data_IF_095116987709
#
_entry.id   IF_095116987709
#
_cell.length_a   1.000
_cell.length_b   1.000
_cell.length_c   1.000
_cell.angle_alpha   90.00
_cell.angle_beta   90.00
_cell.angle_gamma   90.00
#
_symmetry.space_group_name_H-M   'P 1'
#
loop_
_entity.id
_entity.type
_entity.pdbx_description
1 polymer ?
#
# COMPACT_ATOMS: atom_id res chain seq x y z
N UNK A 1 -4.86 6.92 -4.00
CA UNK A 1 -6.00 5.55 -5.01
C UNK A 1 -5.25 4.36 -4.63
N UNK A 2 -6.34 3.42 -4.22
CA UNK A 2 -6.08 2.53 -4.37
C UNK A 2 -5.79 1.16 -5.79
N UNK A 3 -5.27 1.00 -6.24
CA UNK A 3 -5.40 -0.08 -7.26
C UNK A 3 -5.93 -0.96 -7.52
N UNK A 4 -7.19 -0.89 -8.68
CA UNK A 4 -8.05 -2.80 -8.86
C UNK A 4 -6.99 -3.87 -8.30
N UNK A 5 -8.09 -4.84 -7.29
CA UNK A 5 -7.91 -5.90 -7.01
C UNK A 5 -7.14 -6.94 -7.72
N UNK A 6 -7.63 -6.42 -9.31
CA UNK A 6 -7.13 -7.35 -10.11
C UNK A 6 -6.02 -7.53 -10.20
N UNK A 7 -5.26 -6.79 -10.00
CA UNK A 7 -3.71 -6.85 -10.04
C UNK A 7 -2.87 -7.73 -9.07
N UNK A 8 -3.44 -8.06 -7.90
CA UNK A 8 -3.24 -8.63 -6.84
C UNK A 8 -3.74 -9.60 -6.24
N UNK A 9 -5.15 -9.85 -6.44
CA UNK A 9 -5.76 -11.16 -6.19
C UNK A 9 -6.19 -11.75 -7.24
N UNK A 10 -6.06 -13.04 -7.07
CA UNK A 10 -6.38 -13.98 -8.23
C UNK A 10 -8.00 -13.94 -8.15
N UNK A 11 -8.64 -14.43 -9.58
CA UNK A 11 -9.92 -14.72 -9.34
C UNK A 11 -10.95 -15.69 -8.79
N UNK A 12 -10.35 -16.42 -7.99
CA UNK A 12 -10.77 -17.68 -7.04
C UNK A 12 -10.65 -16.68 -5.44
N UNK A 13 -10.06 -15.02 -5.33
CA UNK A 13 -10.21 -14.35 -4.18
C UNK A 13 -12.02 -13.87 -4.35
N UNK A 14 -12.38 -14.35 -2.97
CA UNK A 14 -13.66 -13.28 -3.30
C UNK A 14 -14.18 -11.93 -3.47
N UNK A 15 -13.01 -11.11 -3.77
CA UNK A 15 -13.15 -9.74 -4.25
C UNK A 15 -13.85 -9.40 -5.75
N UNK A 16 -13.64 -10.96 -6.79
CA UNK A 16 -13.75 -10.91 -8.03
C UNK A 16 -15.05 -11.22 -8.03
N UNK A 17 -15.58 -11.96 -7.28
CA UNK A 17 -17.56 -12.36 -6.88
C UNK A 17 -17.96 -10.23 -7.12
N UNK A 18 -17.26 -9.74 -5.87
CA UNK A 18 -18.20 -8.45 -5.86
C UNK A 18 -17.57 -8.00 -6.83
N UNK A 19 -16.85 -7.65 -8.24
CA UNK A 19 -16.73 -7.44 -9.07
C UNK A 19 -17.58 -7.63 -10.60
N UNK A 20 -18.39 -8.38 -10.31
CA UNK A 20 -19.78 -8.84 -11.47
C UNK A 20 -18.34 -9.07 -13.06
N UNK A 21 -17.76 -9.37 -12.65
CA UNK A 21 -16.57 -9.97 -13.86
C UNK A 21 -16.66 -11.76 -13.47
N UNK A 22 -17.05 -12.15 -15.13
CA UNK A 22 -16.58 -13.46 -15.30
C UNK A 22 -15.32 -13.69 -16.08
N UNK A 23 -14.47 -14.25 -15.16
CA UNK A 23 -13.10 -14.67 -15.76
C UNK A 23 -13.32 -16.38 -16.15
N UNK A 24 -12.55 -16.22 -17.30
CA UNK A 24 -13.13 -18.24 -17.39
C UNK A 24 -11.67 -18.68 -16.92
N UNK A 25 -12.07 -20.06 -16.22
CA UNK A 25 -11.15 -21.35 -15.45
C UNK A 25 -9.68 -20.84 -16.15
N UNK A 26 -9.72 -20.80 -17.12
CA UNK A 26 -8.21 -21.49 -17.76
C UNK A 26 -7.71 -19.88 -18.29
N UNK A 27 -8.13 -18.79 -17.68
CA UNK A 27 -7.16 -17.61 -17.47
C UNK A 27 -6.93 -17.14 -16.01
N UNK A 28 -7.69 -17.91 -15.11
CA UNK A 28 -7.34 -17.58 -13.08
C UNK A 28 -6.14 -17.43 -13.20
N UNK A 29 -5.00 -18.46 -13.73
CA UNK A 29 -3.46 -18.00 -13.55
C UNK A 29 -3.19 -16.93 -14.37
N UNK A 30 -3.82 -16.00 -14.74
CA UNK A 30 -3.37 -14.89 -15.61
C UNK A 30 -3.25 -13.38 -14.76
N UNK A 31 -4.14 -13.53 -13.84
CA UNK A 31 -4.68 -12.30 -13.00
C UNK A 31 -4.12 -12.85 -11.67
N UNK A 32 -3.77 -11.50 -11.26
CA UNK A 32 -3.21 -10.96 -9.83
C UNK A 32 -1.60 -11.80 -9.05
N UNK A 33 -1.39 -11.19 -7.85
CA UNK A 33 -0.06 -11.49 -7.60
C UNK A 33 0.77 -11.22 -8.31
N UNK A 34 0.90 -9.62 -8.62
CA UNK A 34 1.45 -8.92 -9.66
C UNK A 34 2.18 -9.64 -10.79
N UNK A 35 1.50 -11.11 -11.38
CA UNK A 35 2.00 -11.78 -12.44
C UNK A 35 1.97 -10.62 -13.55
N UNK A 36 3.40 -10.68 -14.30
CA UNK A 36 3.95 -10.30 -15.49
C UNK A 36 3.17 -10.61 -16.84
N UNK A 37 1.99 -10.80 -16.67
CA UNK A 37 0.77 -11.48 -17.49
C UNK A 37 0.38 -10.13 -18.21
N UNK A 38 -0.16 -10.20 -19.54
CA UNK A 38 -1.25 -9.45 -20.49
C UNK A 38 -2.36 -8.73 -19.47
N UNK A 39 -3.23 -10.00 -19.13
CA UNK A 39 -3.98 -9.50 -18.45
C UNK A 39 -3.94 -8.59 -17.40
N UNK A 40 -3.38 -8.67 -16.44
CA UNK A 40 -2.49 -7.94 -15.16
C UNK A 40 -2.13 -6.57 -15.68
N UNK A 41 -1.37 -6.51 -16.90
CA UNK A 41 -0.66 -5.49 -16.93
C UNK A 41 -2.47 -4.83 -18.15
N UNK A 42 -2.63 -5.39 -18.33
CA UNK A 42 -4.28 -4.24 -18.90
C UNK A 42 -5.27 -3.76 -17.93
N UNK A 43 -5.26 -4.71 -16.57
CA UNK A 43 -5.38 -4.31 -15.41
C UNK A 43 -5.30 -2.97 -14.89
N UNK A 44 -3.52 -2.69 -15.46
CA UNK A 44 -2.96 -2.27 -14.53
C UNK A 44 -3.04 -0.65 -15.14
N UNK A 45 -3.53 -0.26 -16.87
CA UNK A 45 -3.72 0.36 -17.41
C UNK A 45 -5.00 0.74 -17.25
N UNK A 46 -5.79 0.09 -17.00
CA UNK A 46 -7.52 0.52 -16.74
C UNK A 46 -7.39 1.20 -15.43
N UNK A 47 -6.13 0.88 -14.36
CA UNK A 47 -6.01 1.96 -13.47
C UNK A 47 -5.31 3.25 -13.19
N UNK A 48 -3.91 3.07 -14.45
CA UNK A 48 -3.74 4.21 -14.54
C UNK A 48 -4.61 5.26 -14.90
N UNK A 49 -5.33 4.99 -15.66
CA UNK A 49 -6.48 6.04 -16.77
C UNK A 49 -7.47 6.93 -15.70
N UNK A 50 -7.94 5.52 -14.35
CA UNK A 50 -8.60 6.15 -13.25
C UNK A 50 -7.26 7.59 -12.63
N UNK A 51 -6.51 6.75 -12.32
CA UNK A 51 -5.38 7.51 -11.89
C UNK A 51 -4.81 9.24 -12.30
N UNK A 52 -4.80 9.11 -13.72
CA UNK A 52 -5.28 10.48 -14.30
C UNK A 52 -6.42 10.83 -14.31
N UNK A 53 -7.29 10.19 -14.64
CA UNK A 53 -8.68 10.89 -14.53
C UNK A 53 -8.82 11.88 -13.19
N UNK A 54 -8.64 10.83 -11.97
CA UNK A 54 -8.61 11.98 -10.59
C UNK A 54 -7.90 12.64 -10.20
N UNK A 55 -6.35 12.62 -11.06
CA UNK A 55 -4.96 13.27 -10.97
C UNK A 55 -4.32 12.92 -9.63
N UNK A 56 -4.30 11.55 -9.69
CA UNK A 56 -3.98 10.80 -8.19
C UNK A 56 -2.77 10.49 -8.14
N UNK A 57 -2.11 11.50 -7.20
CA UNK A 57 -0.54 11.35 -6.87
C UNK A 57 0.23 10.15 -6.34
N UNK A 58 -0.66 9.43 -5.71
CA UNK A 58 -0.32 7.99 -5.87
C UNK A 58 -1.35 7.14 -5.49
N UNK A 59 -0.93 5.85 -6.02
CA UNK A 59 -1.55 4.50 -6.53
C UNK A 59 -1.01 3.26 -5.55
N UNK A 60 -1.78 2.93 -4.90
CA UNK A 60 -1.08 2.02 -3.33
C UNK A 60 -1.93 0.57 -3.97
N UNK A 61 -1.01 -0.03 -4.71
CA UNK A 61 -1.17 -2.05 -5.08
C UNK A 61 -1.08 -2.64 -3.17
N UNK A 62 -1.56 -2.91 -2.91
CA UNK A 62 -1.74 -3.68 -1.72
C UNK A 62 -1.91 -5.24 -1.88
N UNK A 63 -0.89 -6.18 -1.70
CA UNK A 63 -0.91 -7.50 -2.12
C UNK A 63 -1.51 -8.10 -0.59
N UNK A 64 -2.31 -9.46 -1.26
CA UNK A 64 -3.02 -9.99 -0.51
C UNK A 64 -1.82 -10.88 0.78
N UNK A 65 -2.06 -11.24 1.82
CA UNK A 65 -0.98 -12.53 2.62
C UNK A 65 -1.16 -13.66 1.96
N UNK A 66 -1.59 -14.18 1.06
CA UNK A 66 -1.35 -15.15 -0.05
C UNK A 66 -0.33 -14.93 -0.98
N UNK A 67 0.19 -13.87 -1.41
CA UNK A 67 1.26 -13.53 -2.10
C UNK A 67 2.29 -13.49 -0.79
N UNK A 68 2.74 -14.48 -0.30
CA UNK A 68 3.56 -14.04 0.56
C UNK A 68 5.23 -14.65 -0.44
N UNK A 69 6.37 -13.92 0.75
CA UNK A 69 7.88 -14.05 0.28
C UNK A 69 7.97 -15.47 -0.49
N UNK A 70 8.58 -15.43 -1.45
CA UNK A 70 8.85 -16.82 -2.64
C UNK A 70 9.84 -15.87 -3.75
N UNK A 71 10.66 -17.07 -3.95
CA UNK A 71 11.60 -16.41 -5.50
C UNK A 71 10.43 -16.34 -6.53
N UNK A 72 9.42 -17.34 -6.49
CA UNK A 72 8.24 -17.13 -7.80
C UNK A 72 7.88 -15.21 -7.78
N UNK A 73 7.01 -15.06 -6.31
CA UNK A 73 6.66 -13.72 -5.96
C UNK A 73 7.74 -12.76 -6.00
N UNK A 74 8.53 -12.89 -5.57
CA UNK A 74 9.75 -11.80 -5.74
C UNK A 74 10.26 -11.50 -6.95
N UNK A 75 10.19 -12.65 -8.25
CA UNK A 75 10.41 -12.37 -9.71
C UNK A 75 9.31 -11.87 -10.32
N UNK A 76 7.91 -12.21 -9.77
CA UNK A 76 6.78 -11.62 -10.16
C UNK A 76 6.56 -9.81 -10.16
N UNK A 77 6.83 -10.21 -8.40
CA UNK A 77 7.29 -8.32 -8.42
C UNK A 77 7.98 -7.44 -9.01
N UNK A 78 9.08 -7.88 -8.90
CA UNK A 78 9.92 -7.31 -9.55
C UNK A 78 10.28 -7.24 -11.18
N UNK A 79 9.18 -7.99 -11.93
CA UNK A 79 8.94 -8.28 -13.44
C UNK A 79 8.20 -7.03 -14.10
N UNK A 80 7.09 -7.11 -13.19
CA UNK A 80 5.67 -6.21 -12.89
C UNK A 80 6.01 -4.80 -12.64
N UNK A 81 6.71 -4.27 -11.69
CA UNK A 81 7.38 -3.09 -11.72
C UNK A 81 8.06 -2.76 -12.32
N UNK A 82 8.51 -3.19 -13.06
CA UNK A 82 9.85 -2.54 -14.20
C UNK A 82 8.70 -2.97 -15.29
N UNK A 83 7.64 -3.37 -15.55
CA UNK A 83 7.20 -3.38 -17.17
C UNK A 83 6.06 -2.72 -17.12
N UNK A 84 5.07 -2.02 -16.17
CA UNK A 84 4.18 -0.85 -15.72
C UNK A 84 4.63 0.43 -15.92
N UNK A 85 3.61 1.28 -17.03
CA UNK A 85 3.95 2.61 -17.39
C UNK A 85 3.40 3.22 -15.90
N UNK A 86 4.05 4.59 -15.34
CA UNK A 86 3.55 5.17 -14.33
C UNK A 86 2.93 6.36 -14.71
N UNK A 87 3.58 7.19 -15.89
CA UNK A 87 3.16 8.19 -16.08
C UNK A 87 4.07 9.49 -14.84
N UNK A 88 3.56 9.80 -14.41
CA UNK A 88 3.20 11.03 -12.97
C UNK A 88 2.88 10.34 -11.67
N UNK A 89 2.57 9.14 -11.52
CA UNK A 89 1.73 8.27 -11.21
C UNK A 89 2.70 7.84 -9.91
N UNK A 90 2.91 7.76 -8.34
CA UNK A 90 3.71 7.42 -7.42
C UNK A 90 3.35 6.35 -7.28
N UNK A 91 4.38 5.39 -7.20
CA UNK A 91 3.53 3.76 -6.93
C UNK A 91 4.07 3.63 -5.37
N UNK A 92 2.90 3.63 -4.29
CA UNK A 92 3.01 2.38 -3.17
C UNK A 92 2.63 0.98 -3.19
N UNK A 93 3.73 0.43 -2.92
CA UNK A 93 3.42 -0.80 -2.30
C UNK A 93 3.42 -1.43 -0.78
N UNK A 94 2.40 -1.89 -0.45
CA UNK A 94 1.90 -2.05 0.74
C UNK A 94 1.37 -3.93 0.75
N UNK A 95 2.58 -4.60 0.78
CA UNK A 95 2.86 -5.90 0.89
C UNK A 95 1.89 -6.59 2.49
N UNK A 96 1.47 -7.85 2.17
CA UNK A 96 0.93 -8.38 3.45
C UNK A 96 1.66 -9.83 3.56
N UNK A 97 1.54 -10.50 5.03
CA UNK A 97 1.89 -11.55 5.01
C UNK A 97 3.29 -11.94 5.30
N UNK A 98 4.19 -12.97 5.22
CA UNK A 98 5.71 -13.19 5.30
C UNK A 98 6.71 -11.95 4.88
N UNK A 99 6.31 -11.13 4.28
CA UNK A 99 7.04 -10.20 3.38
C UNK A 99 7.63 -9.60 4.87
N UNK A 100 7.31 -9.07 5.90
CA UNK A 100 7.90 -8.49 6.61
C UNK A 100 9.26 -9.60 7.80
N UNK A 101 9.08 -10.44 7.42
CA UNK A 101 10.26 -11.30 7.24
C UNK A 101 11.55 -11.12 6.58
N UNK A 102 10.99 -10.17 5.39
CA UNK A 102 12.10 -10.27 4.37
C UNK A 102 12.15 -8.68 4.03
N UNK A 103 12.05 -7.68 4.67
CA UNK A 103 12.34 -6.63 5.07
C UNK A 103 13.83 -5.85 3.64
N UNK A 104 14.52 -6.79 3.44
CA UNK A 104 15.52 -6.28 2.51
C UNK A 104 15.25 -6.79 1.52
N UNK A 105 14.50 -7.99 0.89
CA UNK A 105 13.40 -7.97 -0.13
C UNK A 105 12.99 -6.49 -0.77
N UNK A 106 12.16 -6.10 0.24
CA UNK A 106 10.74 -4.99 0.00
C UNK A 106 11.93 -3.89 -0.16
N UNK A 107 12.85 -4.02 0.71
CA UNK A 107 13.46 -2.61 0.30
C UNK A 107 14.01 -2.64 -0.92
N UNK A 108 15.22 -3.33 -1.42
CA UNK A 108 15.33 -3.95 -2.83
C UNK A 108 14.38 -3.68 -3.77
N UNK A 109 13.27 -4.36 -3.87
CA UNK A 109 12.20 -3.95 -4.90
C UNK A 109 12.00 -2.62 -4.89
N UNK A 110 12.00 -1.91 -3.44
CA UNK A 110 11.15 -0.60 -3.61
C UNK A 110 12.25 0.42 -3.70
N UNK A 111 13.33 0.56 -3.74
CA UNK A 111 15.05 1.50 -4.16
C UNK A 111 14.87 1.05 -5.76
N UNK A 112 14.73 -0.40 -6.10
CA UNK A 112 15.05 -0.20 -7.48
C UNK A 112 14.22 0.63 -8.28
N UNK A 113 13.07 0.22 -8.12
CA UNK A 113 11.58 0.58 -8.76
C UNK A 113 11.11 2.16 -8.43
N UNK A 114 11.83 2.58 -7.47
CA UNK A 114 11.20 3.75 -6.83
C UNK A 114 9.63 4.30 -6.64
N UNK A 115 9.69 3.07 -5.50
CA UNK A 115 8.25 2.53 -4.93
C UNK A 115 8.69 2.74 -3.43
N UNK A 116 7.33 3.68 -3.16
CA UNK A 116 6.88 3.69 -2.00
C UNK A 116 6.67 2.52 -1.18
N UNK A 117 7.38 1.96 -0.13
CA UNK A 117 7.56 0.75 0.92
C UNK A 117 5.87 1.56 1.85
N UNK A 118 4.65 1.15 1.82
CA UNK A 118 3.26 1.36 2.17
C UNK A 118 3.21 0.81 3.45
N UNK A 119 2.98 1.25 4.90
CA UNK A 119 3.04 0.81 6.19
C UNK A 119 1.74 0.76 6.99
N UNK A 120 1.83 0.12 8.25
CA UNK A 120 1.02 0.73 8.95
C UNK A 120 2.39 0.68 9.81
N UNK A 121 2.36 2.39 10.29
CA UNK A 121 3.64 2.45 11.05
C UNK A 121 3.55 1.47 12.87
N UNK A 122 2.42 1.52 13.34
CA UNK A 122 2.68 0.91 14.48
C UNK A 122 2.82 -0.75 14.17
N UNK A 123 3.02 -1.11 12.97
CA UNK A 123 3.81 -2.74 13.05
C UNK A 123 4.46 -2.88 12.34
N UNK A 124 5.09 -2.13 11.40
CA UNK A 124 6.64 -1.87 10.43
C UNK A 124 7.13 -0.51 10.53
N UNK A 125 8.46 -0.45 10.07
CA UNK A 125 8.94 1.19 9.83
C UNK A 125 9.28 0.60 8.18
N UNK A 126 8.76 2.13 7.71
CA UNK A 126 8.84 1.77 6.14
C UNK A 126 10.16 1.75 5.64
N UNK A 127 10.88 0.54 4.67
CA UNK A 127 12.49 0.65 4.22
C UNK A 127 12.68 1.00 2.93
N UNK A 128 11.98 1.79 1.97
CA UNK A 128 12.37 2.19 1.05
C UNK A 128 12.99 3.80 1.66
N UNK A 129 13.68 4.16 -0.01
CA UNK A 129 14.59 5.45 0.76
C UNK A 129 13.81 6.67 -0.06
N UNK A 130 12.44 6.04 -1.14
CA UNK A 130 11.78 7.20 -1.51
C UNK A 130 11.37 8.67 -0.39
N UNK A 131 11.45 9.83 -0.66
CA UNK A 131 11.34 10.80 -0.09
C UNK A 131 9.93 10.97 0.42
N UNK A 132 8.73 10.44 -0.57
CA UNK A 132 7.64 9.98 0.28
C UNK A 132 7.42 8.90 1.03
N UNK A 133 6.76 9.48 2.57
CA UNK A 133 6.11 8.18 2.98
C UNK A 133 4.81 7.79 3.24
N UNK A 134 4.62 6.54 3.04
CA UNK A 134 2.64 6.36 3.10
C UNK A 134 2.46 5.61 4.46
N UNK A 135 1.89 5.99 5.17
CA UNK A 135 1.67 5.57 6.43
C UNK A 135 -0.28 4.63 6.35
N UNK A 136 -0.55 3.67 6.87
CA UNK A 136 -1.95 3.47 6.46
C UNK A 136 -2.23 2.34 8.00
N UNK A 137 -3.29 3.24 8.52
CA UNK A 137 -3.39 2.81 9.71
C UNK A 137 -4.28 1.83 9.61
N UNK A 138 -4.58 0.56 10.40
CA UNK A 138 -5.53 -0.36 10.12
C UNK A 138 -6.36 -0.59 11.47
N UNK A 139 -5.99 -0.01 12.73
CA UNK A 139 -5.86 -0.22 13.78
C UNK A 139 -4.81 -1.26 14.60
N UNK A 140 -4.69 -0.59 16.18
CA UNK A 140 -3.73 -1.46 17.09
C UNK A 140 -4.33 -3.01 16.94
N UNK A 141 -3.27 -3.49 17.44
CA UNK A 141 -3.55 -5.20 17.84
C UNK A 141 -2.93 -6.43 17.20
N UNK A 142 -3.08 -7.58 17.86
CA UNK A 142 -2.07 -8.83 17.50
C UNK A 142 -2.60 -9.13 16.24
N UNK A 143 -3.51 -8.93 15.63
CA UNK A 143 -3.98 -9.26 14.10
C UNK A 143 -3.55 -8.39 12.88
N UNK A 144 -3.94 -8.80 11.52
CA UNK A 144 -2.85 -7.67 10.14
C UNK A 144 -3.99 -6.95 10.24
N UNK A 145 -5.03 -6.64 10.73
CA UNK A 145 -6.39 -5.25 10.68
C UNK A 145 -6.84 -5.68 12.29
N UNK A 146 -7.05 -4.36 12.29
CA UNK A 146 -8.18 -4.35 13.24
C UNK A 146 -9.08 -3.06 13.52
N UNK A 147 -9.94 -2.60 12.13
CA UNK A 147 -10.99 -1.78 11.77
C UNK A 147 -11.89 -1.02 13.02
N UNK A 148 -11.95 -1.73 13.68
CA UNK A 148 -12.96 -1.33 15.13
C UNK A 148 -12.22 -0.29 15.83
N UNK A 149 -10.39 -0.34 15.73
CA UNK A 149 -9.85 0.15 17.02
C UNK A 149 -10.37 2.14 16.86
N UNK A 150 -10.49 1.99 17.78
CA UNK A 150 -10.33 4.19 17.66
C UNK A 150 -9.41 4.31 18.41
N UNK A 151 -8.28 5.21 18.32
CA UNK A 151 -6.75 5.95 18.49
C UNK A 151 -7.29 6.21 19.57
N UNK A 152 -6.37 6.20 20.70
CA UNK A 152 -6.56 6.99 21.64
C UNK A 152 -6.12 8.17 21.61
N UNK A 153 -5.57 9.12 22.41
CA UNK A 153 -4.68 10.40 22.20
C UNK A 153 -3.06 9.91 22.30
N UNK A 154 -2.88 9.06 23.23
CA UNK A 154 -1.81 8.60 23.24
C UNK A 154 -1.08 8.24 22.34
N UNK A 155 -1.90 7.09 21.51
CA UNK A 155 -1.69 6.62 20.20
C UNK A 155 -1.37 7.53 18.79
N UNK A 156 -2.36 8.83 19.30
CA UNK A 156 -1.89 9.54 18.36
C UNK A 156 -0.83 10.87 18.67
N UNK A 157 -0.58 10.80 19.71
CA UNK A 157 0.22 11.46 19.90
C UNK A 157 1.61 10.55 19.86
N UNK A 158 2.04 9.51 19.68
CA UNK A 158 3.01 8.65 18.85
C UNK A 158 3.04 8.26 17.74
N UNK A 159 1.60 8.40 17.19
CA UNK A 159 1.59 8.64 15.45
C UNK A 159 2.41 9.96 14.99
N UNK A 160 2.33 10.95 15.53
CA UNK A 160 2.83 12.51 15.35
C UNK A 160 4.85 12.34 15.46
N UNK A 161 5.07 11.43 17.12
CA UNK A 161 6.47 11.09 17.14
C UNK A 161 7.08 10.49 16.17
N UNK A 162 6.37 8.97 15.07
CA UNK A 162 6.47 8.86 14.05
C UNK A 162 6.77 9.37 12.66
N UNK A 163 5.56 10.47 12.49
CA UNK A 163 5.78 11.53 11.69
C UNK A 163 6.81 12.58 11.72
N UNK A 164 7.35 12.78 12.87
CA UNK A 164 8.56 13.97 12.78
C UNK A 164 9.54 12.90 12.60
N UNK A 165 9.52 11.77 13.10
CA UNK A 165 10.88 10.69 12.71
C UNK A 165 11.37 10.67 11.54
N UNK A 166 10.07 10.20 10.52
CA UNK A 166 10.15 10.23 9.21
C UNK A 166 10.88 11.38 8.70
N UNK A 167 10.28 12.88 9.00
CA UNK A 167 11.04 14.34 8.67
C UNK A 167 12.88 14.22 8.66
N UNK A 168 13.15 13.89 10.26
CA UNK A 168 14.39 13.48 10.69
C UNK A 168 14.95 12.79 9.54
N UNK A 169 14.49 11.41 9.27
CA UNK A 169 15.19 10.53 8.19
C UNK A 169 15.04 11.03 7.05
N UNK A 170 14.72 11.88 6.32
CA UNK A 170 15.05 12.41 5.41
C UNK A 170 13.69 12.57 4.62
N UNK A 171 12.64 12.50 5.24
CA UNK A 171 11.12 12.19 4.30
C UNK A 171 10.91 13.76 4.11
N UNK A 172 10.60 14.25 2.68
CA UNK A 172 10.00 15.34 2.48
C UNK A 172 8.75 15.65 3.08
N UNK A 173 8.00 14.40 2.39
CA UNK A 173 6.21 14.14 2.88
C UNK A 173 6.05 13.22 3.01
N UNK A 174 4.55 13.23 4.34
CA UNK A 174 4.28 12.52 4.49
C UNK A 174 2.88 12.38 4.37
N UNK A 175 2.31 11.11 4.16
CA UNK A 175 0.87 10.89 3.79
C UNK A 175 0.66 9.59 5.25
N UNK A 176 -0.85 9.83 5.49
CA UNK A 176 -1.63 9.56 6.66
C UNK A 176 -2.61 9.02 6.81
N UNK A 177 -3.45 7.60 6.33
CA UNK A 177 -4.25 7.36 5.82
C UNK A 177 -4.81 5.95 7.29
N UNK A 178 -6.05 7.34 7.59
CA UNK A 178 -6.75 6.83 8.66
C UNK A 178 -7.74 5.19 8.21
N UNK A 179 -7.60 4.04 8.19
CA UNK A 179 -8.52 3.12 7.31
C UNK A 179 -9.47 2.29 8.86
N UNK A 180 -9.70 2.59 9.76
CA UNK A 180 -10.22 2.18 10.56
C UNK A 180 -11.94 2.70 10.60
N UNK A 181 -12.74 2.13 10.99
CA UNK A 181 -14.21 2.65 10.91
C UNK A 181 -14.66 4.35 11.97
N UNK A 182 -13.93 4.59 12.40
CA UNK A 182 -13.89 5.84 13.24
C UNK A 182 -12.87 6.93 12.87
N UNK A 183 -12.27 6.36 11.65
CA UNK A 183 -11.17 7.28 10.85
C UNK A 183 -11.39 8.84 10.84
N UNK A 184 -12.58 8.84 9.99
CA UNK A 184 -12.76 10.77 10.23
C UNK A 184 -12.44 11.63 11.55
N UNK A 185 -13.33 10.86 12.51
CA UNK A 185 -13.18 11.35 13.88
C UNK A 185 -11.73 11.09 14.56
N UNK A 186 -10.63 10.18 14.13
CA UNK A 186 -9.23 10.13 14.47
C UNK A 186 -7.97 10.84 13.93
N UNK A 187 -8.89 11.35 12.26
CA UNK A 187 -8.28 11.88 11.42
C UNK A 187 -8.25 13.35 12.12
N UNK A 188 -9.21 13.63 12.06
CA UNK A 188 -9.62 15.21 12.66
C UNK A 188 -9.05 15.58 13.89
N UNK A 189 -9.03 14.79 14.88
CA UNK A 189 -8.01 14.93 16.32
C UNK A 189 -6.72 14.91 16.02
N UNK A 190 -5.71 13.67 15.30
CA UNK A 190 -4.57 14.02 14.61
C UNK A 190 -4.05 15.13 13.76
N UNK A 191 -5.07 15.50 12.64
CA UNK A 191 -4.74 17.17 12.19
C UNK A 191 -4.88 18.11 13.35
N UNK A 192 -5.75 18.21 14.57
CA UNK A 192 -5.38 19.16 15.52
C UNK A 192 -3.84 18.95 16.46
N UNK A 193 -3.63 18.04 16.61
CA UNK A 193 -2.09 17.62 17.05
C UNK A 193 -1.25 18.26 16.05
N UNK A 194 -1.34 17.75 15.21
CA UNK A 194 0.06 18.18 14.02
C UNK A 194 -0.12 19.71 13.85
N UNK A 195 -1.37 20.39 13.65
CA UNK A 195 -1.38 22.02 14.27
C UNK A 195 -0.80 22.53 15.27
N UNK A 196 -1.00 22.07 16.42
CA UNK A 196 -0.16 22.03 17.72
C UNK A 196 0.71 22.20 17.84
N UNK A 197 1.79 21.27 17.04
CA UNK A 197 2.70 21.11 16.79
C UNK A 197 3.69 21.58 15.80
N UNK A 198 2.79 22.49 15.18
CA UNK A 198 3.56 23.04 13.63
C UNK A 198 4.10 22.24 12.65
N UNK A 199 3.88 21.00 12.20
CA UNK A 199 3.61 20.15 11.94
C UNK A 199 2.79 20.22 10.35
N UNK A 200 1.89 21.17 10.77
CA UNK A 200 0.57 21.55 9.44
C UNK A 200 -0.11 22.98 10.21
#
# INVERSE_FOLDING_TARGET
MKAWQAITHPPSSPTWRRAGIKVPKSKYDRYGFLRPTEENLEAWEKTLEICRAMKAEVCVIQTPAAFGYTSENLRNADQFFSTIRRDNVLIGWEPRGTWREHLDSVKKLCDKHDIIHVVDPFRSKSVSMHSLAYFRLHGIGGKEVNYRYKYTDQDLTRLKEIVDAAFKEGKEKVYVLFNNVAMAEDAARFINILKKSGLL
#
